data_IF_253619396074
#
_entry.id   IF_253619396074
#
_cell.length_a   1.000
_cell.length_b   1.000
_cell.length_c   1.000
_cell.angle_alpha   90.00
_cell.angle_beta   90.00
_cell.angle_gamma   90.00
#
_symmetry.space_group_name_H-M   'P 1'
#
loop_
_entity.id
_entity.type
_entity.pdbx_description
1 polymer ?
#
# COMPACT_ATOMS: atom_id res chain seq x y z
N UNK A 1 24.68 -26.77 8.98
CA UNK A 1 24.13 -25.28 8.49
C UNK A 1 22.98 -24.66 8.23
N UNK A 2 22.25 -24.76 9.20
CA UNK A 2 20.98 -24.05 8.91
C UNK A 2 21.09 -22.82 7.48
N UNK A 3 20.28 -23.08 6.67
CA UNK A 3 19.97 -22.43 5.44
C UNK A 3 19.54 -20.69 5.53
N UNK A 4 20.02 -19.42 5.63
CA UNK A 4 19.69 -18.41 6.17
C UNK A 4 18.19 -18.50 5.34
N UNK A 5 17.26 -17.33 6.11
CA UNK A 5 15.87 -17.25 6.13
C UNK A 5 16.02 -16.43 4.35
N UNK A 6 16.63 -15.51 4.64
CA UNK A 6 16.80 -14.86 3.12
C UNK A 6 17.09 -15.48 2.32
N UNK A 7 17.94 -16.89 1.71
CA UNK A 7 18.11 -17.68 1.05
C UNK A 7 17.29 -18.45 0.55
N UNK A 8 16.49 -19.03 1.65
CA UNK A 8 15.16 -19.76 1.16
C UNK A 8 13.97 -19.35 0.83
N UNK A 9 13.77 -17.81 1.00
CA UNK A 9 12.83 -17.20 0.65
C UNK A 9 13.12 -16.65 -0.89
N UNK A 10 14.66 -16.53 -0.92
CA UNK A 10 14.96 -16.13 -2.51
C UNK A 10 14.68 -17.55 -3.31
N UNK A 11 14.90 -18.46 -3.06
CA UNK A 11 14.69 -19.60 -3.99
C UNK A 11 13.41 -19.59 -3.92
N UNK A 12 12.22 -19.16 -2.92
CA UNK A 12 10.50 -19.50 -2.72
C UNK A 12 10.22 -18.66 -4.13
N UNK A 13 11.06 -17.60 -3.98
CA UNK A 13 10.63 -15.87 -4.82
C UNK A 13 11.06 -16.21 -6.71
N UNK A 14 12.54 -16.75 -6.10
CA UNK A 14 12.83 -16.91 -7.74
C UNK A 14 12.45 -17.88 -8.81
N UNK A 15 11.88 -19.14 -8.22
CA UNK A 15 10.97 -20.23 -8.87
C UNK A 15 9.74 -19.36 -9.42
N UNK A 16 9.04 -18.64 -8.56
CA UNK A 16 7.91 -17.81 -8.62
C UNK A 16 8.49 -17.18 -9.96
N UNK A 17 9.39 -16.59 -10.32
CA UNK A 17 9.86 -15.39 -11.52
C UNK A 17 10.24 -16.43 -12.64
N UNK A 18 10.97 -17.58 -12.56
CA UNK A 18 11.66 -18.01 -13.02
C UNK A 18 10.23 -18.46 -13.96
N UNK A 19 9.42 -19.09 -13.46
CA UNK A 19 8.25 -19.69 -14.09
C UNK A 19 7.73 -18.26 -15.35
N UNK A 20 7.37 -17.28 -14.82
CA UNK A 20 6.93 -15.78 -15.08
C UNK A 20 7.63 -15.60 -16.45
N UNK A 21 9.11 -15.27 -16.27
CA UNK A 21 10.13 -15.07 -17.44
C UNK A 21 9.81 -16.16 -18.64
N UNK A 22 9.50 -17.55 -18.60
CA UNK A 22 9.31 -18.35 -19.50
C UNK A 22 8.04 -18.28 -20.25
N UNK A 23 6.74 -18.04 -19.31
CA UNK A 23 5.48 -17.72 -20.30
C UNK A 23 5.62 -16.60 -20.74
N UNK A 24 6.34 -15.38 -20.35
CA UNK A 24 6.95 -13.84 -20.97
C UNK A 24 7.64 -14.19 -22.05
N UNK A 25 8.43 -15.34 -22.33
CA UNK A 25 9.08 -15.81 -23.45
C UNK A 25 8.29 -16.30 -24.64
N UNK A 26 7.35 -17.38 -23.81
CA UNK A 26 6.38 -18.16 -24.35
C UNK A 26 5.17 -18.00 -24.77
N UNK A 27 4.26 -16.56 -24.51
CA UNK A 27 3.01 -15.94 -24.75
C UNK A 27 1.76 -17.07 -25.79
N UNK A 28 2.16 -17.61 -26.83
CA UNK A 28 1.64 -18.50 -27.74
C UNK A 28 1.56 -19.92 -27.47
N UNK A 29 2.26 -20.40 -26.49
CA UNK A 29 2.98 -22.00 -25.92
C UNK A 29 1.91 -22.03 -24.63
N UNK A 30 1.45 -21.16 -23.54
CA UNK A 30 0.15 -21.13 -22.88
C UNK A 30 -0.77 -20.43 -22.87
N UNK A 31 -1.85 -20.77 -22.81
CA UNK A 31 -3.41 -20.13 -22.89
C UNK A 31 -3.49 -19.82 -21.69
N UNK A 32 -3.44 -18.53 -20.73
CA UNK A 32 -3.81 -18.45 -19.43
C UNK A 32 -4.94 -18.04 -19.66
N UNK A 33 -6.10 -18.92 -18.98
CA UNK A 33 -7.38 -18.41 -18.58
C UNK A 33 -7.16 -18.16 -17.43
N UNK A 34 -8.12 -17.13 -16.48
CA UNK A 34 -7.99 -16.90 -15.61
C UNK A 34 -8.04 -17.84 -14.15
N UNK A 35 -8.14 -18.73 -14.48
CA UNK A 35 -8.35 -20.05 -14.03
C UNK A 35 -6.90 -20.91 -13.36
N UNK A 36 -6.18 -20.60 -14.49
CA UNK A 36 -4.43 -21.19 -14.78
C UNK A 36 -3.97 -19.92 -13.81
N UNK A 37 -4.14 -18.54 -13.81
CA UNK A 37 -3.39 -17.42 -13.10
C UNK A 37 -3.77 -17.62 -11.38
N UNK A 38 -4.99 -17.90 -11.56
CA UNK A 38 -5.24 -18.35 -9.65
C UNK A 38 -4.62 -19.61 -9.22
N UNK A 39 -4.81 -20.86 -9.74
CA UNK A 39 -4.04 -21.89 -10.03
C UNK A 39 -2.55 -21.55 -9.42
N UNK A 40 -1.99 -20.88 -10.32
CA UNK A 40 -0.53 -20.35 -10.31
C UNK A 40 -0.52 -19.75 -9.20
N UNK A 41 -1.09 -18.82 -8.66
CA UNK A 41 -1.07 -18.04 -7.02
C UNK A 41 -1.41 -18.90 -6.17
N UNK A 42 -2.15 -20.11 -6.01
CA UNK A 42 -2.68 -21.23 -4.87
C UNK A 42 -1.20 -21.30 -4.86
N UNK A 43 -0.60 -22.18 -6.22
CA UNK A 43 0.70 -23.01 -5.72
C UNK A 43 1.82 -22.09 -5.27
N UNK A 44 2.18 -21.30 -5.74
CA UNK A 44 2.69 -20.35 -5.23
C UNK A 44 3.20 -19.63 -3.71
N UNK A 45 1.46 -19.43 -3.28
CA UNK A 45 1.26 -19.02 -1.99
C UNK A 45 1.35 -20.78 -0.78
N UNK A 46 1.19 -21.73 -1.48
CA UNK A 46 1.56 -23.27 -1.02
C UNK A 46 2.96 -23.54 -0.42
N UNK A 47 3.62 -23.05 -1.42
CA UNK A 47 5.24 -23.32 -0.94
C UNK A 47 5.46 -22.15 0.18
N UNK A 48 4.84 -20.95 -0.13
CA UNK A 48 5.37 -19.97 0.97
C UNK A 48 4.47 -20.05 2.21
N UNK A 49 3.40 -20.55 2.24
CA UNK A 49 2.57 -21.13 3.74
C UNK A 49 2.84 -22.02 4.38
N UNK A 50 3.88 -23.30 3.97
CA UNK A 50 4.97 -24.06 4.53
C UNK A 50 5.90 -23.32 5.32
N UNK A 51 6.45 -22.23 4.22
CA UNK A 51 7.55 -21.75 5.18
C UNK A 51 7.11 -20.62 6.15
N UNK A 52 6.47 -19.89 5.89
CA UNK A 52 5.47 -19.69 7.06
C UNK A 52 4.79 -20.03 8.69
N UNK A 53 4.15 -21.20 8.37
CA UNK A 53 3.99 -22.08 9.49
C UNK A 53 5.64 -22.62 10.20
N UNK A 54 6.40 -22.68 9.85
CA UNK A 54 7.00 -23.17 10.50
C UNK A 54 8.38 -21.89 11.04
N UNK A 55 8.03 -20.76 10.81
CA UNK A 55 8.87 -19.24 11.29
C UNK A 55 8.23 -18.85 12.19
N UNK A 56 9.02 -18.26 13.10
CA UNK A 56 8.85 -17.81 14.84
C UNK A 56 8.08 -16.52 14.24
N UNK A 57 6.94 -16.40 15.21
CA UNK A 57 6.85 -15.03 15.36
C UNK A 57 7.92 -13.48 15.07
N UNK A 58 8.49 -13.50 15.82
CA UNK A 58 9.70 -12.80 15.82
C UNK A 58 9.91 -12.32 14.18
N UNK A 59 10.35 -13.29 13.72
CA UNK A 59 10.71 -13.00 12.29
C UNK A 59 10.13 -12.79 11.17
N UNK A 60 8.78 -12.97 11.92
CA UNK A 60 7.59 -12.13 10.87
C UNK A 60 7.61 -11.54 9.86
N UNK A 61 7.98 -10.22 10.83
CA UNK A 61 8.34 -9.19 10.10
C UNK A 61 9.30 -8.91 9.39
N UNK A 62 10.34 -9.30 9.56
CA UNK A 62 11.63 -9.56 9.00
C UNK A 62 11.19 -9.66 7.35
N UNK A 63 10.96 -11.55 7.38
CA UNK A 63 10.17 -11.99 6.30
C UNK A 63 9.27 -11.40 5.50
N UNK A 64 7.94 -10.37 6.11
CA UNK A 64 7.86 -9.48 5.31
C UNK A 64 8.35 -8.10 4.51
N UNK A 65 9.51 -7.67 5.03
CA UNK A 65 9.95 -6.68 5.02
C UNK A 65 11.00 -7.11 3.74
N UNK A 66 11.54 -8.41 3.87
CA UNK A 66 12.63 -9.04 2.89
C UNK A 66 11.58 -9.48 1.73
N UNK A 67 10.23 -9.99 1.83
CA UNK A 67 9.65 -10.10 0.49
C UNK A 67 9.64 -8.55 -0.22
N UNK A 68 8.98 -7.31 0.78
CA UNK A 68 8.57 -6.19 -0.43
C UNK A 68 9.78 -5.37 -0.79
N UNK A 69 11.05 -5.95 0.03
CA UNK A 69 12.50 -5.45 -0.76
C UNK A 69 12.55 -6.63 -2.06
N UNK A 70 12.28 -7.39 -1.91
CA UNK A 70 12.52 -8.37 -3.31
C UNK A 70 11.25 -7.32 -4.46
N UNK A 71 10.30 -7.42 -4.35
CA UNK A 71 9.32 -7.14 -4.93
C UNK A 71 9.74 -5.71 -5.52
N UNK A 72 10.21 -4.72 -4.74
CA UNK A 72 10.50 -3.71 -5.00
C UNK A 72 12.21 -3.79 -5.98
N UNK A 73 12.62 -4.67 -5.69
CA UNK A 73 13.79 -4.66 -6.88
C UNK A 73 13.43 -5.16 -7.83
N UNK A 74 12.70 -5.45 -8.28
CA UNK A 74 11.80 -6.56 -9.56
C UNK A 74 11.65 -4.78 -10.79
N UNK A 75 12.11 -5.26 -11.79
CA UNK A 75 12.07 -3.77 -12.65
C UNK A 75 10.61 -4.41 -14.09
N UNK A 76 10.44 -4.96 -13.97
CA UNK A 76 9.17 -5.64 -15.01
C UNK A 76 8.38 -5.36 -13.87
N UNK A 77 7.12 -4.36 -14.61
CA UNK A 77 5.52 -4.11 -14.10
C UNK A 77 4.75 -5.39 -13.68
N UNK A 78 5.18 -6.12 -14.66
CA UNK A 78 4.18 -7.75 -14.67
C UNK A 78 4.54 -8.43 -13.44
N UNK A 79 5.95 -8.97 -13.22
CA UNK A 79 5.99 -9.28 -12.06
C UNK A 79 5.71 -8.61 -10.91
N UNK A 80 6.02 -7.06 -10.68
CA UNK A 80 5.48 -6.64 -9.55
C UNK A 80 3.73 -6.88 -9.20
N UNK A 81 3.19 -6.73 -10.53
CA UNK A 81 1.87 -7.18 -10.39
C UNK A 81 1.55 -8.55 -9.80
N UNK A 82 2.10 -9.44 -10.39
CA UNK A 82 1.57 -10.53 -10.08
C UNK A 82 2.22 -10.81 -8.66
N UNK A 83 3.23 -10.56 -8.13
CA UNK A 83 3.61 -10.79 -6.75
C UNK A 83 3.10 -10.04 -5.45
N UNK A 84 2.01 -8.46 -5.98
CA UNK A 84 1.56 -7.95 -5.60
C UNK A 84 0.07 -8.67 -5.24
N UNK A 85 -0.37 -9.64 -6.35
CA UNK A 85 -1.46 -10.24 -6.50
C UNK A 85 -1.40 -11.77 -5.74
N UNK A 86 -0.19 -12.39 -5.61
CA UNK A 86 0.19 -13.41 -4.25
C UNK A 86 -0.11 -12.81 -2.92
N UNK A 87 0.92 -11.26 -2.77
CA UNK A 87 0.40 -10.79 -1.47
C UNK A 87 -0.96 -10.44 -0.70
N UNK A 88 -1.69 -9.47 -2.07
CA UNK A 88 -3.12 -9.60 -1.70
C UNK A 88 -4.18 -10.76 -1.05
N UNK A 89 -3.54 -11.89 -1.99
CA UNK A 89 -4.15 -13.37 -1.67
C UNK A 89 -3.95 -14.04 -0.48
N UNK A 90 -2.23 -13.26 -0.29
CA UNK A 90 -1.50 -13.77 1.28
C UNK A 90 -2.68 -13.14 2.63
N UNK A 91 -2.83 -12.11 2.52
CA UNK A 91 -3.33 -11.04 3.35
C UNK A 91 -5.24 -11.54 2.95
N UNK A 92 -6.46 -11.76 2.38
CA UNK A 92 -7.51 -12.29 1.91
C UNK A 92 -7.59 -13.55 2.51
N UNK A 93 -6.51 -14.53 2.48
CA UNK A 93 -6.72 -15.90 3.16
C UNK A 93 -6.32 -15.74 4.60
N UNK A 94 -5.94 -14.80 5.30
CA UNK A 94 -5.11 -14.61 6.70
C UNK A 94 -4.14 -15.16 6.66
N UNK A 95 -3.20 -15.51 5.59
CA UNK A 95 -1.57 -15.94 5.79
C UNK A 95 -0.64 -14.80 6.52
N UNK A 96 -1.22 -13.88 5.94
CA UNK A 96 -0.52 -12.21 6.16
C UNK A 96 -1.03 -11.54 7.16
N UNK A 97 -0.29 -10.63 8.31
CA UNK A 97 -1.51 -9.82 8.55
C UNK A 97 -1.73 -8.44 7.90
N UNK A 98 -2.51 -7.92 7.25
CA UNK A 98 -2.54 -6.60 6.30
C UNK A 98 -1.77 -5.68 7.07
N UNK A 99 -1.78 -5.31 8.13
CA UNK A 99 -1.02 -3.99 8.94
C UNK A 99 0.19 -4.54 8.59
N UNK A 100 1.25 -5.19 8.93
CA UNK A 100 2.49 -5.35 8.55
C UNK A 100 2.93 -5.52 7.30
N UNK A 101 1.85 -6.08 6.35
CA UNK A 101 2.07 -5.64 4.84
C UNK A 101 1.94 -4.08 4.20
N UNK A 102 1.26 -3.73 4.63
CA UNK A 102 0.94 -2.48 4.23
C UNK A 102 2.03 -1.30 5.31
N UNK A 103 2.64 -1.84 6.10
CA UNK A 103 3.78 -0.92 7.08
C UNK A 103 4.81 -1.30 6.43
N UNK A 104 5.29 -2.26 6.21
CA UNK A 104 5.90 -2.73 5.16
C UNK A 104 6.50 -2.28 4.14
N UNK A 105 5.23 -2.17 3.16
CA UNK A 105 4.95 -1.75 1.75
C UNK A 105 5.54 0.25 1.81
N UNK A 106 5.09 0.57 2.91
CA UNK A 106 4.97 2.13 3.24
C UNK A 106 6.24 2.36 3.62
N UNK A 107 7.16 1.65 4.12
CA UNK A 107 8.45 2.16 5.21
C UNK A 107 9.73 1.50 3.65
N UNK A 108 9.29 0.84 2.37
CA UNK A 108 9.89 0.67 2.10
C UNK A 108 10.78 1.82 1.57
N UNK A 109 12.45 2.14 1.24
CA UNK A 109 13.36 3.38 0.85
C UNK A 109 12.78 3.40 -1.00
N UNK A 110 12.50 2.07 -1.35
CA UNK A 110 12.81 1.83 -2.75
C UNK A 110 11.26 2.61 -3.54
N UNK A 111 9.91 2.84 -2.45
CA UNK A 111 8.49 3.51 -2.77
C UNK A 111 9.06 5.43 -2.69
N UNK A 112 9.36 5.66 -4.10
CA UNK A 112 9.57 7.17 -4.14
C UNK A 112 8.87 7.11 -6.10
N UNK A 113 8.64 8.78 -5.76
CA UNK A 113 7.24 9.08 -6.09
C UNK A 113 7.92 9.09 -8.29
N UNK A 114 9.19 8.74 -7.96
CA UNK A 114 9.92 8.35 -9.53
C UNK A 114 9.30 7.54 -10.21
N UNK A 115 9.51 6.19 -9.01
CA UNK A 115 9.71 5.30 -9.52
C UNK A 115 8.05 4.88 -9.85
N UNK A 116 6.88 5.47 -10.72
CA UNK A 116 5.71 6.19 -10.95
C UNK A 116 4.62 4.74 -11.60
N UNK A 117 5.38 3.59 -11.69
CA UNK A 117 4.24 2.17 -12.45
C UNK A 117 4.77 1.64 -10.56
N UNK A 118 5.80 1.41 -10.18
CA UNK A 118 6.09 0.93 -8.26
C UNK A 118 4.87 1.44 -7.82
N UNK A 119 4.79 3.02 -7.52
CA UNK A 119 4.59 3.99 -6.96
C UNK A 119 2.61 3.46 -6.96
N UNK A 120 2.45 3.46 -8.32
CA UNK A 120 0.54 3.46 -8.65
C UNK A 120 0.39 1.86 -8.00
N UNK A 121 1.43 0.61 -8.79
CA UNK A 121 0.82 -0.38 -8.02
C UNK A 121 1.00 -0.96 -6.46
N UNK A 122 1.68 -0.33 -5.86
CA UNK A 122 1.91 -0.48 -4.38
C UNK A 122 0.91 0.32 -3.75
N UNK A 123 -0.12 1.66 -4.14
CA UNK A 123 -0.87 2.27 -3.55
C UNK A 123 -1.83 1.42 -3.86
N UNK A 124 -2.28 0.68 -5.40
CA UNK A 124 -3.36 -0.38 -5.64
C UNK A 124 -3.63 -0.97 -4.75
N UNK A 125 -2.48 -1.79 -4.59
CA UNK A 125 -2.41 -3.18 -3.47
C UNK A 125 -2.66 -2.56 -2.02
N UNK A 126 -2.25 -1.45 -1.52
CA UNK A 126 -2.71 -0.78 -0.57
C UNK A 126 -4.11 -0.58 -0.03
N UNK A 127 -4.70 0.00 -0.99
CA UNK A 127 -6.25 0.47 -1.77
C UNK A 127 -7.12 -0.75 -1.19
N UNK A 128 -6.83 -1.92 -1.87
CA UNK A 128 -7.36 -3.73 -1.68
C UNK A 128 -7.22 -4.25 -0.37
N UNK A 129 -6.01 -3.95 0.46
CA UNK A 129 -5.91 -4.71 1.65
C UNK A 129 -5.98 -3.74 3.09
N UNK A 130 -5.80 -2.56 3.12
CA UNK A 130 -6.04 -1.35 4.17
C UNK A 130 -7.39 -1.87 5.50
N UNK A 131 -8.69 -2.34 4.03
CA UNK A 131 -10.05 -2.24 4.75
C UNK A 131 -9.77 -3.76 6.04
N UNK A 132 -8.54 -4.65 6.11
CA UNK A 132 -8.12 -5.23 7.19
C UNK A 132 -7.22 -4.72 8.14
N UNK A 133 -7.62 -3.54 8.59
CA UNK A 133 -5.94 -3.03 9.46
C UNK A 133 -7.08 -2.38 10.55
N UNK A 134 -6.64 -2.26 11.36
CA UNK A 134 -7.63 -1.68 12.83
C UNK A 134 -7.40 0.04 12.39
N UNK A 135 -8.40 0.68 13.15
CA UNK A 135 -8.59 1.95 12.92
C UNK A 135 -7.58 2.77 13.64
N UNK A 136 -6.47 2.54 14.52
CA UNK A 136 -5.43 2.95 14.80
C UNK A 136 -4.32 2.53 13.90
N UNK A 137 -4.31 1.54 13.35
CA UNK A 137 -3.03 1.17 12.46
C UNK A 137 -3.55 2.40 10.77
N UNK A 138 -4.74 1.99 10.69
CA UNK A 138 -5.09 2.94 9.52
C UNK A 138 -4.78 4.41 9.74
N UNK A 139 -4.96 5.19 10.99
CA UNK A 139 -4.56 6.36 11.31
C UNK A 139 -2.49 6.73 10.65
N UNK A 140 -2.27 5.19 11.59
CA UNK A 140 -0.25 5.71 11.64
C UNK A 140 -0.57 5.31 9.97
N UNK A 141 -0.60 4.54 9.15
CA UNK A 141 -1.16 4.46 7.66
C UNK A 141 -1.31 5.68 7.15
N UNK A 142 -2.03 6.33 7.02
CA UNK A 142 -2.75 7.65 6.97
C UNK A 142 -1.71 8.64 6.86
N UNK A 143 -0.75 8.81 8.13
CA UNK A 143 0.21 9.92 8.08
C UNK A 143 1.54 9.57 7.47
N UNK A 144 2.04 8.49 7.37
CA UNK A 144 2.87 7.81 6.20
C UNK A 144 2.90 8.16 5.33
N UNK A 145 1.42 7.72 4.68
CA UNK A 145 0.96 8.24 3.18
C UNK A 145 1.05 9.29 2.95
N UNK A 146 0.77 10.30 3.58
CA UNK A 146 0.73 11.65 3.41
C UNK A 146 2.20 12.52 3.32
N UNK A 147 2.81 11.61 4.67
CA UNK A 147 4.17 11.98 4.48
C UNK A 147 5.03 12.08 2.79
N UNK A 148 4.32 10.26 2.76
CA UNK A 148 5.07 10.39 1.03
C UNK A 148 4.44 11.01 0.30
N UNK A 149 3.58 11.45 0.20
CA UNK A 149 2.40 12.50 -0.75
C UNK A 149 3.05 13.50 -1.10
N UNK A 150 3.85 14.45 -0.04
CA UNK A 150 4.52 15.36 0.27
C UNK A 150 5.46 15.37 -0.37
N UNK A 151 6.54 14.47 -0.85
CA UNK A 151 8.05 14.02 -1.32
C UNK A 151 7.87 14.28 -2.91
N UNK A 152 6.63 14.83 -3.46
CA UNK A 152 6.16 14.72 -4.50
C UNK A 152 5.90 15.99 -4.73
N UNK A 153 7.23 16.29 -6.21
CA UNK A 153 7.27 18.48 -5.78
C UNK A 153 6.05 19.26 -6.66
N UNK A 154 5.64 20.14 -6.41
CA UNK A 154 5.35 20.85 -7.20
C UNK A 154 4.55 20.74 -8.45
N UNK A 155 5.50 20.48 -9.53
CA UNK A 155 5.61 20.67 -10.48
C UNK A 155 6.27 19.06 -11.50
N UNK A 156 5.26 18.64 -11.68
CA UNK A 156 5.23 16.87 -12.76
C UNK A 156 5.15 16.99 -13.66
N UNK A 157 5.80 16.06 -14.34
CA UNK A 157 5.02 15.57 -16.19
C UNK A 157 3.63 15.35 -15.75
N UNK A 158 3.16 15.65 -16.45
CA UNK A 158 1.40 15.41 -17.03
C UNK A 158 1.27 14.14 -17.36
N UNK A 159 2.31 13.36 -17.79
CA UNK A 159 2.10 12.02 -18.12
C UNK A 159 2.06 11.19 -17.25
N UNK A 160 2.82 11.55 -15.77
CA UNK A 160 2.89 10.53 -14.45
C UNK A 160 1.71 10.90 -13.60
N UNK A 161 1.10 12.05 -13.80
CA UNK A 161 -0.16 12.31 -12.84
C UNK A 161 -1.26 11.10 -12.28
N UNK A 162 -1.36 10.54 -13.73
CA UNK A 162 -2.51 9.77 -13.15
C UNK A 162 -2.16 8.40 -12.46
N UNK A 163 -0.51 7.87 -12.37
CA UNK A 163 -0.01 6.89 -11.16
C UNK A 163 -0.05 7.86 -10.19
N UNK A 164 0.44 8.75 -10.11
CA UNK A 164 0.80 9.56 -8.69
C UNK A 164 -0.62 9.41 -7.98
N UNK A 165 -1.55 9.82 -8.61
CA UNK A 165 -3.02 9.83 -8.07
C UNK A 165 -3.17 8.60 -7.75
N UNK A 166 -2.87 7.45 -7.29
CA UNK A 166 -3.18 6.11 -7.15
C UNK A 166 -2.88 6.46 -5.28
N UNK A 167 -1.88 7.10 -4.81
CA UNK A 167 -2.14 7.30 -3.25
C UNK A 167 -3.29 8.34 -3.31
N UNK A 168 -4.00 9.40 -3.56
CA UNK A 168 -4.71 10.41 -3.58
C UNK A 168 -6.27 9.14 -3.16
N UNK A 169 -6.08 8.33 -4.23
CA UNK A 169 -7.34 7.34 -4.19
C UNK A 169 -7.07 6.47 -2.86
N UNK A 170 -6.43 5.86 -2.32
CA UNK A 170 -6.29 5.44 -0.87
C UNK A 170 -6.67 6.98 0.20
N UNK A 171 -6.25 7.54 0.32
CA UNK A 171 -6.78 8.72 0.93
C UNK A 171 -8.09 9.01 0.83
N UNK A 172 -8.59 9.29 -0.16
CA UNK A 172 -9.84 9.14 0.03
C UNK A 172 -10.88 8.06 0.28
N UNK A 173 -10.27 6.96 -0.03
CA UNK A 173 -11.29 5.79 0.93
C UNK A 173 -10.87 5.83 2.25
N UNK A 174 -9.98 6.28 2.78
CA UNK A 174 -9.13 5.91 4.25
C UNK A 174 -10.41 6.86 4.93
N UNK A 175 -11.04 8.05 4.05
CA UNK A 175 -11.85 9.30 4.90
C UNK A 175 -13.16 8.94 4.25
N UNK A 176 -13.16 7.86 2.94
CA UNK A 176 -14.65 7.69 3.06
C UNK A 176 -15.67 7.46 4.28
N UNK A 177 -16.43 8.21 4.53
CA UNK A 177 -17.39 7.47 5.71
C UNK A 177 -18.00 6.40 5.65
N UNK A 178 -18.26 5.85 4.52
CA UNK A 178 -19.28 4.96 4.36
C UNK A 178 -18.13 3.59 4.84
N UNK A 179 -16.84 3.73 4.40
CA UNK A 179 -16.20 2.58 4.67
C UNK A 179 -15.50 2.25 6.18
N UNK A 180 -15.72 3.45 7.17
CA UNK A 180 -15.49 3.08 8.33
C UNK A 180 -14.21 2.66 9.03
N UNK A 181 -13.04 3.44 8.24
CA UNK A 181 -12.20 2.70 8.38
C UNK A 181 -11.24 3.24 9.71
N UNK A 182 -11.79 4.83 10.27
CA UNK A 182 -11.11 5.55 11.43
C UNK A 182 -12.19 6.64 11.59
N UNK A 183 -12.69 6.60 12.82
CA UNK A 183 -13.48 8.06 13.17
C UNK A 183 -12.72 9.07 12.34
N UNK A 184 -13.33 9.95 11.98
CA UNK A 184 -12.96 11.26 10.96
C UNK A 184 -12.38 12.26 11.52
N UNK A 185 -12.53 12.10 13.07
CA UNK A 185 -11.48 13.34 14.15
C UNK A 185 -10.54 12.82 14.19
N UNK A 186 -10.12 11.76 13.89
CA UNK A 186 -8.62 11.03 14.15
C UNK A 186 -8.38 11.81 12.63
N UNK A 187 -8.57 11.06 11.54
CA UNK A 187 -8.37 11.59 10.11
C UNK A 187 -7.89 13.32 9.95
N UNK A 188 -8.63 14.01 10.62
CA UNK A 188 -8.73 15.47 10.44
C UNK A 188 -7.14 16.05 11.19
N UNK A 189 -7.05 15.60 12.52
CA UNK A 189 -6.27 15.68 13.32
C UNK A 189 -4.30 15.47 12.75
N UNK A 190 -4.88 14.12 11.59
CA UNK A 190 -2.85 14.16 11.15
C UNK A 190 -2.87 15.05 9.89
N UNK A 191 -4.28 14.94 9.24
CA UNK A 191 -4.22 16.15 8.21
C UNK A 191 -3.82 17.33 8.83
N UNK A 192 -4.64 17.92 9.81
CA UNK A 192 -3.68 19.44 10.63
C UNK A 192 -3.03 19.64 10.74
N UNK A 193 -2.13 18.44 11.34
CA UNK A 193 -0.30 18.44 11.77
C UNK A 193 0.22 18.35 10.35
N UNK A 194 0.34 17.98 9.34
CA UNK A 194 1.37 18.48 7.95
C UNK A 194 0.46 19.36 7.89
N UNK A 195 -0.68 19.82 7.85
CA UNK A 195 -1.09 20.97 7.10
C UNK A 195 -1.64 22.23 8.22
N UNK A 196 -1.16 22.80 8.80
CA UNK A 196 -1.26 23.57 9.78
C UNK A 196 -2.04 24.87 9.35
N UNK A 197 -2.71 25.44 9.75
CA UNK A 197 -3.74 27.03 9.38
C UNK A 197 -2.67 27.77 8.46
N UNK A 198 -3.21 28.25 7.41
CA UNK A 198 -2.29 29.04 6.62
C UNK A 198 -1.36 27.99 5.47
N UNK A 199 -1.39 26.85 5.30
CA UNK A 199 -0.55 25.94 4.47
C UNK A 199 -1.16 25.80 3.76
N UNK A 200 -1.18 25.59 2.28
CA UNK A 200 -1.92 25.14 1.38
C UNK A 200 -1.55 23.89 1.11
N UNK A 201 -2.76 22.91 1.23
CA UNK A 201 -3.19 21.67 0.62
C UNK A 201 -1.77 21.09 -0.14
N UNK A 202 -0.97 19.78 -0.57
CA UNK A 202 -0.32 19.68 -2.17
C UNK A 202 -0.94 19.21 -2.69
N UNK A 203 -0.91 19.84 -4.01
CA UNK A 203 -2.02 19.85 -5.26
C UNK A 203 -2.63 18.41 -5.52
N UNK A 204 -1.70 16.93 -5.38
CA UNK A 204 -2.30 16.12 -5.75
C UNK A 204 -3.62 15.40 -4.73
N UNK A 205 -3.75 15.99 -2.84
CA UNK A 205 -4.59 16.35 -1.86
C UNK A 205 -5.41 17.49 -1.97
N UNK A 206 -5.14 18.49 -2.93
CA UNK A 206 -5.80 19.57 -3.08
C UNK A 206 -7.30 19.38 -2.66
N UNK A 207 -7.54 18.66 -3.63
CA UNK A 207 -9.37 18.45 -3.78
C UNK A 207 -9.69 17.78 -2.82
N UNK A 208 -9.58 16.14 -2.36
CA UNK A 208 -9.66 15.91 -1.31
C UNK A 208 -9.34 16.21 -0.19
N UNK A 209 -8.42 16.90 0.28
CA UNK A 209 -7.61 18.02 1.51
C UNK A 209 -8.80 19.40 1.83
N UNK A 210 -9.63 19.85 0.15
CA UNK A 210 -9.92 21.02 1.04
C UNK A 210 -11.67 21.09 0.71
N UNK A 211 -12.17 20.00 0.19
CA UNK A 211 -13.41 19.62 0.55
C UNK A 211 -13.76 18.61 2.19
N UNK A 212 -12.50 18.13 2.59
CA UNK A 212 -12.83 17.15 4.05
C UNK A 212 -12.39 18.59 4.86
N UNK A 213 -12.00 19.64 4.45
CA UNK A 213 -11.44 20.55 5.68
C UNK A 213 -12.66 21.55 5.83
N UNK A 214 -13.37 21.66 4.51
CA UNK A 214 -14.50 22.37 4.43
C UNK A 214 -16.08 21.41 4.94
N UNK A 215 -15.50 20.23 5.15
CA UNK A 215 -17.13 19.24 5.69
C UNK A 215 -16.90 19.56 7.23
N UNK A 216 -16.05 20.13 7.70
CA UNK A 216 -15.94 20.08 9.75
C UNK A 216 -16.11 21.64 9.77
N UNK A 217 -16.78 21.86 10.22
CA UNK A 217 -17.08 23.54 10.83
C UNK A 217 -16.02 23.52 11.79
N UNK A 218 -15.20 24.68 11.45
CA UNK A 218 -14.55 25.36 12.21
C UNK A 218 -14.97 25.11 13.45
N UNK A 219 -14.92 24.28 14.82
CA UNK A 219 -15.19 24.72 16.05
C UNK A 219 -14.55 25.56 17.07
N UNK A 220 -14.00 26.43 16.24
CA UNK A 220 -13.52 27.89 17.11
C UNK A 220 -14.36 29.18 16.64
N UNK A 221 -15.01 29.00 16.20
CA UNK A 221 -16.70 29.87 15.78
C UNK A 221 -17.70 29.65 16.47
N UNK A 222 -18.21 28.49 17.09
CA UNK A 222 -19.04 28.37 18.08
C UNK A 222 -18.54 28.71 19.75
N UNK A 223 -17.53 28.97 20.17
CA UNK A 223 -17.19 29.71 21.63
C UNK A 223 -16.99 31.38 21.64
N UNK A 224 -17.68 32.17 20.27
CA UNK A 224 -17.67 33.56 19.92
C UNK A 224 -18.74 34.08 20.25
N UNK A 225 -19.67 33.43 20.64
CA UNK A 225 -21.62 33.64 20.18
C UNK A 225 -22.15 33.51 21.34
N UNK A 226 -21.47 33.17 22.42
CA UNK A 226 -22.64 32.63 23.76
C UNK A 226 -21.47 33.88 24.89
N UNK A 227 -21.30 35.26 25.02
CA UNK A 227 -21.02 35.96 25.58
C UNK A 227 -21.67 37.62 25.00
N UNK A 228 -22.76 37.37 25.30
CA UNK A 228 -23.41 38.75 24.66
C UNK A 228 -25.06 38.29 24.86
N UNK A 229 -25.33 37.99 25.93
CA UNK A 229 -26.70 38.06 26.78
C UNK A 229 -26.69 38.75 28.36
#
# INVERSE_FOLDING_TARGET
>A
MAVPMETQLQSIFEEVVKTEVIEEAFPGMFMDTPEDERTKLISCLSAFRQFWSNLSQESHEQCVQWIVRFIHSQHSPKRISFLYDCLAMAVETGLLPPRMVCESLLNSDNLEWERTQLWSLTFKLVQKIIGGVDYKGVRDLLKGILEKILTIPNTVSSAVVQQLLAAREVVAYILERNACLLPAYFAVTEIRKLYPEGKLPHWTSKHTSTVWLAVLPNRNQRSSSVSSM
#
